data_IF_819496205878
#
_entry.id   IF_819496205878
#
_cell.length_a   1.000
_cell.length_b   1.000
_cell.length_c   1.000
_cell.angle_alpha   90.00
_cell.angle_beta   90.00
_cell.angle_gamma   90.00
#
_symmetry.space_group_name_H-M   'P 1'
#
loop_
_entity.id
_entity.type
_entity.pdbx_description
1 polymer ?
#
# COMPACT_ATOMS: atom_id res chain seq x y z
N UNK A 1 0.63 2.51 -32.45
CA UNK A 1 0.28 3.39 -31.14
C UNK A 1 -1.21 2.87 -30.32
N UNK A 2 -0.05 2.29 -29.15
CA UNK A 2 -0.80 1.55 -27.46
C UNK A 2 0.07 1.67 -26.20
N UNK A 3 1.45 1.54 -26.81
CA UNK A 3 2.31 1.29 -25.01
C UNK A 3 2.18 2.75 -24.68
N UNK A 4 1.51 3.78 -24.94
CA UNK A 4 1.78 4.90 -24.15
C UNK A 4 1.08 4.86 -23.11
N UNK A 5 1.83 4.87 -21.82
CA UNK A 5 1.62 5.45 -20.58
C UNK A 5 0.77 4.81 -19.00
N UNK A 6 0.66 3.04 -19.52
CA UNK A 6 -0.09 2.57 -18.48
C UNK A 6 -0.06 2.48 -16.85
N UNK A 7 1.43 3.05 -16.57
CA UNK A 7 2.20 3.61 -15.89
C UNK A 7 1.71 4.81 -15.15
N UNK A 8 0.74 5.48 -15.66
CA UNK A 8 -0.11 6.80 -15.18
C UNK A 8 -1.66 6.24 -15.20
N UNK A 9 -1.97 5.48 -16.10
CA UNK A 9 -3.33 4.71 -16.04
C UNK A 9 -3.51 4.03 -14.13
N UNK A 10 -2.35 3.47 -14.51
CA UNK A 10 -2.05 3.16 -12.41
C UNK A 10 -1.87 3.81 -11.60
N UNK A 11 -1.69 4.95 -11.82
CA UNK A 11 -1.41 6.02 -10.92
C UNK A 11 -3.26 6.85 -10.76
N UNK A 12 -3.68 7.09 -11.54
CA UNK A 12 -4.95 7.37 -11.89
C UNK A 12 -5.63 6.37 -11.19
N UNK A 13 -5.51 5.06 -11.03
CA UNK A 13 -6.25 4.13 -10.64
C UNK A 13 -6.18 4.20 -9.07
N UNK A 14 -5.12 4.23 -8.77
CA UNK A 14 -4.79 3.84 -7.40
C UNK A 14 -5.07 5.39 -6.80
N UNK A 15 -4.75 7.01 -7.17
CA UNK A 15 -5.49 7.64 -6.46
C UNK A 15 -7.18 7.67 -6.57
N UNK A 16 -8.00 7.42 -7.56
CA UNK A 16 -9.05 7.61 -7.88
C UNK A 16 -9.48 6.25 -6.54
N UNK A 17 -8.87 5.34 -6.62
CA UNK A 17 -9.00 4.26 -5.20
C UNK A 17 -9.12 4.72 -4.18
N UNK A 18 -7.89 5.10 -3.05
CA UNK A 18 -7.95 5.88 -2.20
C UNK A 18 -9.03 7.18 -2.18
N UNK A 19 -9.41 7.92 -3.28
CA UNK A 19 -10.12 9.43 -3.32
C UNK A 19 -11.87 8.49 -2.77
N UNK A 20 -12.05 7.11 -3.89
CA UNK A 20 -13.18 6.61 -3.27
C UNK A 20 -13.21 5.96 -2.16
N UNK A 21 -11.83 5.10 -1.34
CA UNK A 21 -12.28 4.45 -0.43
C UNK A 21 -12.77 5.75 0.58
N UNK A 22 -12.50 6.89 1.48
CA UNK A 22 -12.43 7.94 1.68
C UNK A 22 -14.37 8.86 1.61
N UNK A 23 -14.48 8.40 0.26
CA UNK A 23 -15.87 8.86 -0.04
C UNK A 23 -16.77 8.21 0.18
N UNK A 24 -16.78 6.70 0.78
CA UNK A 24 -18.11 5.96 1.00
C UNK A 24 -18.86 6.62 2.09
N UNK A 25 -20.15 6.31 1.68
CA UNK A 25 -21.27 6.79 2.60
C UNK A 25 -22.20 6.12 2.60
N UNK A 26 -22.95 5.48 3.64
CA UNK A 26 -22.85 5.43 4.71
C UNK A 26 -21.79 4.48 5.03
N UNK A 27 -20.54 4.91 5.67
CA UNK A 27 -19.43 3.87 6.42
C UNK A 27 -18.79 3.76 7.79
N UNK A 28 -19.08 3.55 8.48
CA UNK A 28 -18.50 3.37 9.90
C UNK A 28 -16.95 3.83 9.86
N UNK A 29 -16.67 4.06 10.52
CA UNK A 29 -15.00 4.65 10.13
C UNK A 29 -14.85 6.19 10.99
N UNK A 30 -13.78 6.88 11.12
CA UNK A 30 -13.10 7.79 12.31
C UNK A 30 -13.29 9.07 11.17
N UNK A 31 -13.12 8.78 10.03
CA UNK A 31 -13.11 10.16 9.22
C UNK A 31 -14.22 9.53 7.61
N UNK A 32 -15.01 10.03 7.22
CA UNK A 32 -15.46 9.71 5.60
C UNK A 32 -16.44 11.29 5.36
N UNK A 33 -16.78 11.28 4.22
CA UNK A 33 -17.61 12.55 3.52
C UNK A 33 -18.19 13.51 4.77
N UNK A 34 -19.21 13.09 5.59
CA UNK A 34 -19.74 13.71 6.85
C UNK A 34 -19.40 13.42 7.85
N UNK A 35 -17.87 12.72 8.46
CA UNK A 35 -17.35 13.04 9.87
C UNK A 35 -16.08 13.22 9.76
N UNK A 36 -15.30 13.94 10.31
CA UNK A 36 -13.81 14.38 10.29
C UNK A 36 -13.80 13.53 11.73
N UNK A 37 -12.19 13.59 11.88
CA UNK A 37 -10.98 13.45 13.39
C UNK A 37 -10.56 14.79 13.89
N UNK A 38 -10.36 14.64 14.96
CA UNK A 38 -9.24 15.86 15.79
C UNK A 38 -8.47 15.86 14.96
N UNK A 39 -7.81 15.04 14.71
CA UNK A 39 -6.39 14.96 13.88
C UNK A 39 -6.35 14.54 12.49
N UNK A 40 -7.75 14.47 11.63
CA UNK A 40 -7.83 14.35 10.40
C UNK A 40 -9.25 14.46 9.66
N UNK A 41 -8.94 15.36 8.85
CA UNK A 41 -10.29 15.99 7.94
C UNK A 41 -10.58 15.30 6.57
N UNK A 42 -11.74 15.25 5.74
CA UNK A 42 -11.77 14.62 5.13
C UNK A 42 -11.30 15.01 3.28
N UNK A 43 -10.93 16.53 3.69
CA UNK A 43 -9.84 17.28 2.97
C UNK A 43 -8.24 16.43 2.85
N UNK A 44 -7.87 16.13 3.81
CA UNK A 44 -6.73 15.73 3.83
C UNK A 44 -6.40 14.29 3.30
N UNK A 45 -7.45 13.68 3.47
CA UNK A 45 -7.33 12.17 3.28
C UNK A 45 -7.44 12.46 1.08
N UNK A 46 -8.40 13.39 1.08
CA UNK A 46 -8.61 14.01 -0.38
C UNK A 46 -7.23 14.31 -1.05
N UNK A 47 -6.57 15.25 -0.56
CA UNK A 47 -5.03 16.05 -0.62
C UNK A 47 -3.81 15.28 -0.43
N UNK A 48 -4.07 14.09 0.59
CA UNK A 48 -2.95 12.63 0.60
C UNK A 48 -3.15 11.98 -0.69
N UNK A 49 -4.39 11.69 -1.27
CA UNK A 49 -4.75 10.50 -2.70
C UNK A 49 -4.24 11.12 -3.45
N UNK A 50 -4.16 12.42 -3.64
CA UNK A 50 -3.48 13.00 -4.72
C UNK A 50 -1.86 13.00 -4.92
N UNK A 51 -1.35 13.41 -3.66
CA UNK A 51 0.00 13.32 -3.38
C UNK A 51 0.40 11.94 -3.51
N UNK A 52 0.49 11.08 -3.38
CA UNK A 52 1.01 9.67 -4.16
C UNK A 52 1.32 9.10 -5.29
N UNK A 53 0.14 10.14 -6.04
CA UNK A 53 0.03 10.07 -7.32
C UNK A 53 2.01 9.37 -8.19
N UNK A 54 2.73 10.57 -8.04
CA UNK A 54 4.21 10.44 -8.03
C UNK A 54 4.96 8.93 -7.66
N UNK A 55 4.24 8.67 -6.24
CA UNK A 55 5.37 7.45 -6.06
C UNK A 55 4.72 6.41 -6.40
N UNK A 56 3.38 6.46 -6.81
CA UNK A 56 2.49 5.05 -7.79
C UNK A 56 3.61 4.80 -9.04
N UNK A 57 3.41 6.12 -9.59
CA UNK A 57 3.66 6.09 -11.06
C UNK A 57 5.46 5.81 -11.06
N UNK A 58 6.15 6.20 -10.23
CA UNK A 58 7.49 5.76 -10.00
C UNK A 58 7.94 3.90 -9.97
N UNK A 59 6.42 3.93 -9.28
CA UNK A 59 6.87 2.55 -8.41
C UNK A 59 6.43 1.43 -10.07
N UNK A 60 5.25 1.74 -10.27
CA UNK A 60 4.63 1.43 -12.17
C UNK A 60 5.82 1.12 -12.74
N UNK A 61 6.69 2.20 -13.25
CA UNK A 61 7.75 2.57 -13.79
C UNK A 61 9.21 1.74 -13.55
N UNK A 62 9.09 1.23 -12.76
CA UNK A 62 10.14 0.17 -11.86
C UNK A 62 9.66 -1.32 -12.31
N UNK A 63 8.19 -1.66 -11.65
CA UNK A 63 7.50 -2.79 -12.44
C UNK A 63 7.82 -2.92 -13.60
N UNK A 64 7.56 -2.14 -14.74
CA UNK A 64 8.02 -2.24 -16.08
C UNK A 64 8.92 -2.48 -16.29
N UNK A 65 10.40 -1.87 -15.82
CA UNK A 65 11.60 -2.07 -16.45
C UNK A 65 11.98 -3.57 -15.49
N UNK A 66 11.48 -4.38 -14.62
CA UNK A 66 11.73 -5.58 -14.35
C UNK A 66 11.14 -6.46 -15.51
N UNK A 67 9.74 -5.90 -15.95
CA UNK A 67 9.55 -6.71 -16.91
C UNK A 67 9.90 -6.72 -18.16
N UNK A 68 10.49 -6.09 -19.07
CA UNK A 68 11.46 -5.99 -19.86
C UNK A 68 13.26 -5.76 -19.51
N UNK A 69 13.56 -7.16 -18.13
CA UNK A 69 14.76 -7.76 -17.95
C UNK A 69 15.72 -6.08 -17.34
N UNK A 70 15.53 -5.42 -17.02
CA UNK A 70 16.56 -4.01 -17.14
C UNK A 70 17.10 -3.99 -15.63
N UNK A 71 16.11 -4.39 -14.41
CA UNK A 71 16.44 -4.50 -13.36
C UNK A 71 15.84 -5.22 -12.90
N UNK A 72 16.61 -6.38 -11.76
CA UNK A 72 16.03 -7.26 -11.02
C UNK A 72 14.90 -6.78 -10.14
N UNK A 73 14.21 -7.66 -9.50
CA UNK A 73 12.92 -7.86 -8.30
C UNK A 73 13.10 -6.97 -7.58
N UNK A 74 14.73 -7.35 -6.70
CA UNK A 74 14.94 -6.57 -5.74
C UNK A 74 15.05 -5.09 -5.65
N UNK A 75 16.13 -4.68 -6.78
CA UNK A 75 15.79 -3.51 -7.10
C UNK A 75 15.03 -2.39 -7.41
N UNK A 76 13.48 -2.83 -7.35
CA UNK A 76 12.59 -1.96 -7.36
C UNK A 76 12.58 -1.34 -6.28
N UNK A 77 13.36 -1.43 -4.94
CA UNK A 77 13.37 -0.56 -3.43
C UNK A 77 12.07 0.05 -3.51
N UNK A 78 10.96 -0.77 -3.35
CA UNK A 78 9.20 -0.57 -2.96
C UNK A 78 9.33 0.19 -1.06
N UNK A 79 10.16 -0.09 -0.63
CA UNK A 79 10.63 0.63 0.95
C UNK A 79 10.61 2.07 0.38
N UNK A 80 12.20 2.48 -0.54
CA UNK A 80 12.16 3.93 -0.49
C UNK A 80 10.98 4.35 -1.38
N UNK A 81 10.13 4.31 -2.21
CA UNK A 81 9.05 4.23 -2.83
C UNK A 81 7.68 4.60 -1.80
N UNK A 82 7.35 3.93 -0.44
CA UNK A 82 6.65 4.12 0.05
C UNK A 82 7.15 5.07 1.35
N UNK A 83 8.40 5.37 1.27
CA UNK A 83 9.01 6.10 2.42
C UNK A 83 8.57 7.83 1.23
N UNK A 84 8.99 7.72 -0.13
CA UNK A 84 8.46 8.93 -0.77
C UNK A 84 7.07 9.42 -0.98
N UNK A 85 5.95 8.49 -0.88
CA UNK A 85 4.78 8.17 -1.02
C UNK A 85 4.61 9.33 0.21
N UNK A 86 4.61 8.46 1.69
CA UNK A 86 4.52 9.03 2.80
C UNK A 86 4.94 10.63 3.15
N UNK A 87 6.15 10.77 2.83
CA UNK A 87 6.61 12.30 2.59
C UNK A 87 5.86 12.79 1.72
N UNK A 88 5.56 12.74 0.68
CA UNK A 88 4.49 13.42 -0.17
C UNK A 88 3.32 13.67 0.28
N UNK A 89 2.55 12.72 0.48
CA UNK A 89 1.39 12.78 1.65
C UNK A 89 1.95 14.33 2.90
N UNK A 90 2.68 13.80 3.84
CA UNK A 90 3.07 14.49 4.68
C UNK A 90 3.24 16.36 4.16
N UNK A 91 3.64 16.72 3.05
CA UNK A 91 3.85 17.62 2.49
C UNK A 91 2.22 18.17 2.16
N UNK A 92 1.57 17.08 1.83
CA UNK A 92 0.20 17.97 0.95
C UNK A 92 -0.75 18.44 2.00
N UNK A 93 -0.38 18.11 3.47
CA UNK A 93 -1.39 18.31 4.49
C UNK A 93 -0.68 18.44 6.03
N UNK A 94 -1.19 19.29 7.12
CA UNK A 94 0.12 19.43 7.70
C UNK A 94 -0.82 18.49 8.94
N UNK A 95 -1.42 17.30 9.19
CA UNK A 95 -1.98 16.42 9.90
C UNK A 95 -2.06 15.46 9.91
N UNK A 96 -1.68 14.37 11.13
CA UNK A 96 -1.61 13.37 11.05
C UNK A 96 -1.38 12.13 10.25
N UNK A 97 -1.84 11.06 10.37
CA UNK A 97 -1.34 9.77 9.47
C UNK A 97 -3.07 9.47 8.83
N UNK A 98 -3.20 9.82 7.52
CA UNK A 98 -3.97 9.71 6.31
C UNK A 98 -3.40 8.27 5.66
N UNK A 99 -2.52 8.33 4.95
CA UNK A 99 -2.60 7.56 4.27
C UNK A 99 -0.94 6.41 4.52
N UNK A 100 -0.25 6.24 5.52
CA UNK A 100 0.56 5.51 5.31
C UNK A 100 0.09 4.00 5.26
N UNK A 101 -1.36 3.01 5.74
CA UNK A 101 -1.80 1.77 4.97
C UNK A 101 -1.90 1.88 3.47
N UNK A 102 -2.81 3.03 3.14
CA UNK A 102 -2.55 2.89 1.74
C UNK A 102 -1.56 3.33 1.19
N UNK A 103 -0.29 3.43 1.62
CA UNK A 103 1.24 3.72 0.87
C UNK A 103 1.55 2.37 0.81
N UNK A 104 1.55 1.71 2.06
CA UNK A 104 1.97 0.01 2.23
C UNK A 104 1.17 -0.41 1.52
N UNK A 105 0.41 -0.46 0.80
CA UNK A 105 -0.50 -1.48 -0.13
C UNK A 105 -0.17 -1.16 -1.79
N UNK A 106 -0.44 0.06 -1.75
CA UNK A 106 -0.61 0.79 -3.27
C UNK A 106 0.90 0.50 -3.96
N UNK A 107 1.80 0.86 -3.21
CA UNK A 107 3.18 0.76 -3.55
C UNK A 107 3.61 -0.53 -4.10
N UNK A 108 4.00 -1.66 -3.49
CA UNK A 108 3.86 -2.54 -4.45
C UNK A 108 3.09 -3.70 -5.27
N UNK A 109 1.56 -2.75 -4.89
CA UNK A 109 0.48 -3.38 -5.76
C UNK A 109 0.81 -2.39 -7.57
N UNK A 110 1.31 -1.29 -7.33
CA UNK A 110 1.53 -0.68 -8.85
C UNK A 110 2.43 -1.11 -9.27
N UNK A 111 3.61 -1.49 -8.84
CA UNK A 111 4.89 -2.27 -9.41
C UNK A 111 4.44 -3.83 -10.03
N UNK A 112 3.49 -4.09 -9.18
CA UNK A 112 2.75 -5.56 -9.69
C UNK A 112 2.03 -5.53 -10.52
N UNK A 113 0.99 -4.47 -10.92
CA UNK A 113 0.26 -4.30 -12.20
C UNK A 113 1.09 -3.81 -13.38
N UNK A 114 2.02 -3.36 -13.13
CA UNK A 114 2.71 -2.93 -14.38
C UNK A 114 3.61 -4.07 -14.78
N UNK A 115 3.97 -4.71 -13.93
CA UNK A 115 5.12 -5.70 -14.51
C UNK A 115 3.94 -7.17 -15.29
N UNK A 116 2.51 -7.07 -14.74
CA UNK A 116 1.45 -7.99 -14.72
C UNK A 116 1.05 -7.88 -15.99
N UNK A 117 0.53 -6.47 -16.49
CA UNK A 117 0.34 -6.21 -17.66
C UNK A 117 1.45 -6.12 -18.74
N UNK A 118 2.66 -5.86 -18.75
CA UNK A 118 3.68 -6.35 -19.49
C UNK A 118 3.73 -7.30 -19.62
N UNK A 119 3.88 -8.48 -18.91
CA UNK A 119 3.97 -9.86 -19.07
C UNK A 119 2.51 -10.41 -19.75
N UNK A 120 1.60 -10.42 -19.40
CA UNK A 120 0.31 -10.79 -19.97
C UNK A 120 -0.54 -9.88 -20.87
N UNK A 121 -0.21 -8.87 -21.24
CA UNK A 121 -1.14 -7.56 -21.80
C UNK A 121 -2.19 -7.33 -21.43
N UNK A 122 -2.76 -7.87 -19.50
CA UNK A 122 -3.96 -7.35 -18.94
C UNK A 122 -3.58 -7.31 -17.56
N UNK A 123 -4.49 -7.54 -17.11
CA UNK A 123 -4.38 -7.40 -15.19
C UNK A 123 -5.70 -7.84 -14.93
N UNK A 124 -5.28 -9.40 -14.73
CA UNK A 124 -6.01 -10.43 -14.05
C UNK A 124 -5.70 -10.50 -12.48
N UNK A 125 -6.04 -10.90 -11.56
CA UNK A 125 -6.32 -10.90 -10.27
C UNK A 125 -5.63 -12.20 -10.38
N UNK A 126 -5.23 -13.27 -10.37
CA UNK A 126 -4.62 -14.29 -10.24
C UNK A 126 -2.90 -14.10 -10.97
N UNK A 127 -2.35 -13.56 -11.53
CA UNK A 127 -1.23 -13.12 -12.10
C UNK A 127 -0.89 -11.79 -11.45
N UNK A 128 -1.63 -10.99 -10.96
CA UNK A 128 -1.49 -9.65 -10.33
C UNK A 128 -1.02 -9.82 -8.62
N UNK A 129 -1.31 -10.67 -8.21
CA UNK A 129 -1.52 -11.59 -6.67
C UNK A 129 -0.01 -12.20 -6.68
N UNK A 130 0.35 -13.40 -7.75
CA UNK A 130 1.65 -13.96 -8.14
C UNK A 130 2.93 -12.78 -8.47
N UNK A 131 2.56 -11.71 -8.65
CA UNK A 131 3.62 -11.01 -9.13
C UNK A 131 3.92 -9.79 -7.98
N UNK A 132 2.57 -9.46 -7.40
CA UNK A 132 2.59 -8.95 -5.74
C UNK A 132 3.47 -10.09 -5.03
N UNK A 133 2.95 -11.21 -4.53
CA UNK A 133 4.01 -11.86 -3.96
C UNK A 133 5.37 -12.18 -4.03
N UNK A 134 5.86 -12.80 -5.29
CA UNK A 134 7.16 -12.63 -5.96
C UNK A 134 7.95 -11.19 -5.36
N UNK A 135 7.23 -9.77 -4.98
CA UNK A 135 7.80 -8.64 -5.15
C UNK A 135 8.22 -8.74 -3.90
N UNK A 136 7.12 -9.09 -2.80
CA UNK A 136 7.22 -8.94 -1.27
C UNK A 136 8.75 -9.58 -1.04
N UNK A 137 8.61 -11.43 -1.13
CA UNK A 137 9.84 -12.30 -1.42
C UNK A 137 11.16 -11.59 -1.29
N UNK A 138 11.27 -10.92 -2.51
CA UNK A 138 12.52 -10.01 -2.79
C UNK A 138 12.90 -8.83 -2.31
N UNK A 139 11.86 -8.60 -1.32
CA UNK A 139 12.38 -7.06 -0.94
C UNK A 139 13.57 -7.36 0.24
N UNK A 140 14.26 -6.36 0.41
CA UNK A 140 15.25 -6.27 1.23
C UNK A 140 15.66 -5.75 2.64
N UNK A 141 16.85 -5.66 2.91
CA UNK A 141 16.93 -4.78 4.32
C UNK A 141 16.95 -3.61 4.36
N UNK A 142 17.01 -2.84 2.99
CA UNK A 142 16.90 -1.62 2.63
C UNK A 142 15.42 -1.43 2.56
N UNK A 143 14.35 -1.94 2.36
CA UNK A 143 13.37 -1.67 2.45
C UNK A 143 12.49 -1.79 2.95
N UNK A 144 12.90 -2.66 4.58
CA UNK A 144 12.86 -2.51 5.84
C UNK A 144 12.94 -1.17 6.94
N UNK A 145 14.19 -0.71 6.22
CA UNK A 145 14.70 0.34 7.12
C UNK A 145 13.92 1.20 5.93
N UNK A 146 13.84 1.91 4.51
CA UNK A 146 12.91 2.74 4.52
C UNK A 146 11.84 2.51 5.05
N UNK A 147 10.92 1.29 5.69
CA UNK A 147 9.64 1.81 5.42
C UNK A 147 9.41 2.14 7.32
N UNK A 148 10.11 1.28 7.96
CA UNK A 148 10.49 1.52 9.36
C UNK A 148 10.50 3.52 9.24
N UNK A 149 11.50 4.23 8.45
CA UNK A 149 11.47 5.54 8.62
C UNK A 149 9.80 5.80 7.98
N UNK A 150 9.53 5.36 7.12
CA UNK A 150 8.11 5.98 6.82
C UNK A 150 7.00 6.00 7.94
N UNK A 151 6.96 4.88 8.24
CA UNK A 151 6.22 5.06 9.60
C UNK A 151 6.45 5.95 10.83
N UNK A 152 7.67 6.04 11.30
CA UNK A 152 8.15 6.62 12.05
C UNK A 152 8.21 8.16 11.56
N UNK A 153 7.63 8.68 10.70
CA UNK A 153 7.48 10.10 9.55
C UNK A 153 5.97 9.84 9.80
N UNK A 154 5.12 8.86 9.81
CA UNK A 154 3.64 9.35 9.93
C UNK A 154 2.80 9.06 11.20
N UNK A 155 3.91 8.40 12.09
CA UNK A 155 3.04 7.93 13.53
C UNK A 155 3.90 8.33 14.79
N UNK A 156 3.16 8.34 15.19
CA UNK A 156 4.07 8.60 16.51
C UNK A 156 4.03 7.18 17.58
N UNK A 157 5.20 6.89 18.61
CA UNK A 157 5.29 5.71 19.24
C UNK A 157 3.91 5.68 20.15
N UNK A 158 3.31 6.54 20.64
CA UNK A 158 2.22 6.20 20.99
C UNK A 158 1.06 5.26 20.21
N UNK A 159 0.62 5.57 19.05
CA UNK A 159 -0.42 5.51 18.36
C UNK A 159 0.19 3.69 17.53
N UNK A 160 1.44 3.59 17.59
CA UNK A 160 2.22 1.96 16.93
C UNK A 160 2.07 1.05 17.69
N UNK A 161 2.29 1.57 19.23
CA UNK A 161 2.16 0.28 20.42
C UNK A 161 3.97 0.11 20.96
N UNK A 162 4.02 -1.26 20.40
CA UNK A 162 5.70 -1.74 21.05
C UNK A 162 5.37 -2.79 20.15
N UNK A 163 6.39 -3.32 19.15
CA UNK A 163 6.52 -4.90 18.65
C UNK A 163 7.38 -5.50 19.39
N UNK A 164 6.04 -6.33 19.73
CA UNK A 164 6.90 -7.77 20.61
C UNK A 164 7.70 -8.80 19.92
N UNK A 165 8.31 -8.34 18.70
CA UNK A 165 8.99 -9.63 17.80
C UNK A 165 10.05 -9.88 18.15
N UNK A 166 10.68 -11.04 17.70
CA UNK A 166 11.63 -11.89 18.05
C UNK A 166 12.90 -11.55 16.69
N UNK A 167 11.88 -11.84 15.78
CA UNK A 167 13.00 -12.08 14.35
C UNK A 167 13.38 -10.37 13.78
N UNK A 168 12.47 -9.29 13.81
CA UNK A 168 12.74 -8.00 13.50
C UNK A 168 13.04 -6.85 14.98
N UNK A 169 13.67 -5.88 15.22
CA UNK A 169 13.66 -5.30 16.09
C UNK A 169 12.44 -4.27 16.21
N UNK A 170 11.91 -3.52 17.04
CA UNK A 170 10.76 -2.73 17.16
C UNK A 170 11.29 -1.28 16.20
N UNK A 171 10.63 -0.25 15.69
CA UNK A 171 11.20 0.89 15.39
C UNK A 171 12.01 1.79 16.04
N UNK A 172 11.70 1.38 17.18
CA UNK A 172 12.03 2.69 18.02
C UNK A 172 13.54 2.17 19.24
N UNK A 173 14.07 0.83 18.89
CA UNK A 173 15.13 0.00 19.22
C UNK A 173 16.39 1.27 18.91
N UNK A 174 17.48 1.28 19.66
CA UNK A 174 17.89 2.27 19.05
C UNK A 174 19.34 1.71 17.88
N UNK A 175 19.41 0.44 18.01
CA UNK A 175 20.44 -0.13 16.83
C UNK A 175 19.20 -1.11 16.22
N UNK A 176 18.15 -1.20 16.01
CA UNK A 176 17.44 -1.60 14.78
C UNK A 176 17.72 -1.51 13.42
N UNK A 177 18.21 -0.27 12.94
CA UNK A 177 18.72 -0.58 11.30
C UNK A 177 19.91 -1.40 11.50
N UNK A 178 20.98 -1.33 12.69
CA UNK A 178 22.47 -2.47 12.28
C UNK A 178 21.93 -3.74 12.36
N UNK A 179 20.88 -4.13 13.18
CA UNK A 179 20.23 -5.46 13.32
C UNK A 179 19.71 -5.78 12.40
N UNK A 180 18.69 -4.76 11.45
CA UNK A 180 18.44 -5.11 10.29
C UNK A 180 19.14 -5.18 9.34
N UNK A 181 20.21 -4.65 8.78
CA UNK A 181 21.11 -4.93 7.81
C UNK A 181 22.28 -6.47 7.92
N UNK A 182 22.65 -6.13 9.46
CA UNK A 182 23.20 -7.45 9.87
C UNK A 182 22.54 -8.86 9.42
N UNK A 183 21.62 -9.01 10.17
CA UNK A 183 20.75 -10.25 10.09
C UNK A 183 20.13 -10.73 8.64
N UNK A 184 20.33 -8.99 7.63
CA UNK A 184 19.56 -9.09 6.31
C UNK A 184 17.70 -9.25 6.32
N UNK A 185 17.21 -8.56 7.36
CA UNK A 185 15.41 -9.19 7.52
C UNK A 185 15.20 -8.40 6.45
N UNK A 186 14.42 -8.75 5.79
CA UNK A 186 13.99 -8.24 4.46
C UNK A 186 12.60 -7.53 5.08
N UNK A 187 11.54 -6.57 4.16
CA UNK A 187 10.67 -6.27 4.40
C UNK A 187 9.24 -7.28 4.72
N UNK A 188 8.99 -7.99 4.12
CA UNK A 188 8.59 -9.69 4.08
C UNK A 188 8.51 -9.98 5.53
N UNK A 189 9.70 -10.33 5.68
CA UNK A 189 10.17 -11.08 7.41
C UNK A 189 9.26 -10.10 8.06
N UNK A 190 9.80 -8.42 8.28
CA UNK A 190 9.24 -7.92 9.39
C UNK A 190 7.65 -7.83 9.17
N UNK A 191 7.09 -7.99 8.07
CA UNK A 191 5.42 -7.97 8.65
C UNK A 191 4.89 -9.07 8.48
N UNK A 192 5.19 -10.25 8.15
CA UNK A 192 5.06 -11.22 8.98
C UNK A 192 5.27 -11.45 10.27
N UNK A 193 6.14 -11.27 10.99
CA UNK A 193 6.32 -10.28 12.17
C UNK A 193 4.75 -9.83 12.82
N UNK A 194 4.39 -8.88 12.33
CA UNK A 194 3.15 -8.12 12.94
C UNK A 194 2.45 -8.21 12.37
N UNK A 195 2.13 -9.49 11.48
CA UNK A 195 0.89 -9.58 10.71
C UNK A 195 -0.47 -10.27 11.73
N UNK A 196 0.07 -10.62 12.89
CA UNK A 196 -0.85 -11.18 13.59
C UNK A 196 -1.74 -10.18 14.55
N UNK A 197 -1.08 -9.53 14.47
CA UNK A 197 -2.16 -8.19 15.22
C UNK A 197 -2.50 -6.57 14.45
N UNK A 198 -1.75 -6.59 13.15
CA UNK A 198 -1.58 -5.44 12.12
C UNK A 198 -2.52 -6.39 10.91
N UNK A 199 -3.47 -5.72 10.14
CA UNK A 199 -3.92 -5.91 8.82
C UNK A 199 -3.39 -5.76 7.88
N UNK A 200 -2.69 -4.71 8.02
CA UNK A 200 -1.80 -4.24 6.81
C UNK A 200 -0.71 -4.92 6.66
N UNK A 201 0.20 -5.45 7.57
CA UNK A 201 1.14 -6.30 7.83
C UNK A 201 0.76 -7.55 7.03
N UNK A 202 -0.42 -8.58 7.79
CA UNK A 202 -1.04 -9.30 7.49
C UNK A 202 -1.23 -9.40 6.01
N UNK A 203 -1.73 -8.09 5.67
CA UNK A 203 -1.92 -8.37 3.51
C UNK A 203 -0.67 -8.48 2.70
N UNK A 204 0.35 -7.93 3.45
CA UNK A 204 1.69 -7.75 3.06
C UNK A 204 2.05 -9.01 3.00
N UNK A 205 2.15 -10.00 4.01
CA UNK A 205 3.14 -11.18 4.42
C UNK A 205 2.29 -12.02 3.56
N UNK A 206 0.91 -11.72 3.21
CA UNK A 206 -0.11 -13.05 2.81
C UNK A 206 -0.18 -12.70 1.58
N UNK A 207 0.17 -12.09 0.78
CA UNK A 207 -0.03 -11.58 -1.10
C UNK A 207 -1.19 -11.09 -1.07
N UNK A 208 -1.70 -9.77 0.22
CA UNK A 208 -3.27 -9.24 -0.60
C UNK A 208 -4.12 -10.43 -0.04
N UNK A 209 -4.58 -11.17 0.82
CA UNK A 209 -5.27 -12.23 0.75
C UNK A 209 -7.17 -11.52 0.92
N UNK A 210 -7.17 -10.88 2.12
CA UNK A 210 -8.17 -10.76 2.20
C UNK A 210 -8.74 -9.53 1.40
N UNK A 211 -7.83 -8.75 0.53
CA UNK A 211 -7.87 -7.78 -0.64
C UNK A 211 -8.13 -8.74 -1.84
N UNK A 212 -7.87 -10.13 -2.73
CA UNK A 212 -8.69 -10.53 -3.40
C UNK A 212 -9.60 -11.52 -3.43
N UNK A 213 -9.43 -12.34 -2.08
CA UNK A 213 -10.55 -13.19 -1.87
C UNK A 213 -11.84 -12.59 -1.14
N UNK A 214 -11.89 -11.62 -0.84
CA UNK A 214 -12.98 -11.04 0.02
C UNK A 214 -13.11 -9.56 -0.29
N UNK A 215 -12.61 -8.45 -0.52
CA UNK A 215 -12.32 -7.56 -1.27
C UNK A 215 -12.86 -7.20 -2.40
N UNK A 216 -12.25 -7.57 -3.52
CA UNK A 216 -12.33 -7.25 -4.37
C UNK A 216 -13.50 -8.56 -4.84
N UNK A 217 -13.69 -9.51 -4.31
CA UNK A 217 -14.82 -10.54 -5.03
C UNK A 217 -16.25 -9.68 -4.30
N UNK A 218 -16.35 -9.16 -3.52
CA UNK A 218 -17.31 -8.58 -2.82
C UNK A 218 -17.70 -7.06 -3.46
N UNK A 219 -16.36 -6.51 -4.10
CA UNK A 219 -17.05 -4.98 -4.83
C UNK A 219 -17.31 -5.86 -6.01
N UNK A 220 -16.61 -6.42 -6.62
CA UNK A 220 -17.28 -6.56 -8.01
C UNK A 220 -18.68 -7.64 -7.92
N UNK A 221 -19.25 -8.45 -7.32
CA UNK A 221 -20.53 -8.75 -6.82
C UNK A 221 -21.36 -7.91 -6.70
N UNK A 222 -21.21 -6.72 -5.48
CA UNK A 222 -22.28 -5.80 -4.95
C UNK A 222 -22.47 -4.82 -6.22
N UNK A 223 -21.41 -4.27 -7.55
CA UNK A 223 -21.36 -3.24 -8.14
C UNK A 223 -22.02 -4.18 -9.29
N UNK A 224 -21.92 -5.47 -9.88
CA UNK A 224 -22.60 -6.16 -10.69
C UNK A 224 -24.50 -5.84 -10.41
N UNK A 225 -24.34 -6.21 -9.18
CA UNK A 225 -26.06 -6.18 -8.42
C UNK A 225 -26.67 -4.99 -8.88
N UNK A 226 -25.74 -3.56 -7.97
CA UNK A 226 -26.31 -2.34 -7.74
C UNK A 226 -25.99 -1.70 -8.50
N UNK A 227 -24.63 -1.46 -9.17
CA UNK A 227 -23.94 -0.93 -10.28
C UNK A 227 -23.90 0.93 -9.72
N UNK A 228 -23.89 0.89 -8.32
CA UNK A 228 -23.57 1.78 -7.45
C UNK A 228 -22.27 1.64 -6.94
N UNK A 229 -20.84 2.47 -7.02
CA UNK A 229 -19.96 2.58 -6.95
C UNK A 229 -19.81 2.78 -5.03
N UNK A 230 -20.66 3.45 -4.71
CA UNK A 230 -20.50 3.73 -3.26
C UNK A 230 -20.98 2.86 -2.44
N UNK A 231 -22.41 2.25 -3.03
CA UNK A 231 -22.99 1.24 -2.25
C UNK A 231 -21.74 0.46 -2.22
N UNK A 232 -21.02 -0.30 -3.61
CA UNK A 232 -20.00 -1.23 -3.46
C UNK A 232 -19.13 -1.60 -2.49
N UNK A 233 -18.77 0.21 -2.31
CA UNK A 233 -17.28 0.38 -1.87
C UNK A 233 -17.76 0.18 0.06
N UNK A 234 -19.19 0.62 0.14
CA UNK A 234 -19.77 0.64 1.34
C UNK A 234 -20.06 -1.14 1.83
N UNK A 235 -20.25 -2.17 1.07
CA UNK A 235 -20.31 -3.04 1.46
C UNK A 235 -18.92 -3.76 1.60
N UNK A 236 -18.00 -3.63 0.63
CA UNK A 236 -16.69 -4.32 0.77
C UNK A 236 -16.12 -4.06 1.81
N UNK A 237 -16.26 -2.40 1.88
CA UNK A 237 -15.64 -2.14 3.97
C UNK A 237 -16.24 -3.01 5.06
N UNK A 238 -18.14 -3.23 4.72
CA UNK A 238 -18.33 -3.95 6.06
C UNK A 238 -18.21 -5.35 6.13
N UNK A 239 -17.89 -5.68 5.08
CA UNK A 239 -17.59 -7.14 4.88
C UNK A 239 -16.26 -7.55 5.37
N UNK A 240 -15.42 -6.64 5.29
CA UNK A 240 -13.63 -6.88 5.56
C UNK A 240 -13.69 -6.42 7.10
N UNK A 241 -14.69 -5.69 7.80
CA UNK A 241 -14.36 -5.34 9.22
C UNK A 241 -14.77 -6.15 9.90
#
# INVERSE_FOLDING_TARGET
>A
MKSEEFHKEIRSAAQLAAILEVSGWPKPGNVHRSRDHPDARYEHFLAGSIAIGSSVEDSAMRGLLVAQGKIDVGEIGIGSLIRKAVRDVAKSHRNGNTHLGVCLLLIPLAAAAAKTKAEFNEVKPLPLRNNFRRLMEMTTAADTISVYEAIALASSKKDLGIAQGKLSPDLYELDAKKRILKERISLLTAMKESSSYDTVAYELAHGLEISFNVGYTTLIETFEICNDINIAIVHTFLRIL
#
